data_IF_823660349800
#
_entry.id   IF_823660349800
#
_cell.length_a   1.000
_cell.length_b   1.000
_cell.length_c   1.000
_cell.angle_alpha   90.00
_cell.angle_beta   90.00
_cell.angle_gamma   90.00
#
_symmetry.space_group_name_H-M   'P 1'
#
loop_
_entity.id
_entity.type
_entity.pdbx_description
1 polymer ?
#
# COMPACT_ATOMS: atom_id res chain seq x y z
N UNK A 1 -0.16 -1.39 23.66
CA UNK A 1 -1.39 -0.67 22.50
C UNK A 1 -2.27 -1.80 21.44
N UNK A 2 -3.24 -1.93 21.24
CA UNK A 2 -3.57 -3.16 20.56
C UNK A 2 -3.27 -2.71 18.97
N UNK A 3 -3.09 -3.49 17.95
CA UNK A 3 -2.20 -3.49 16.87
C UNK A 3 -3.36 -3.58 15.98
N UNK A 4 -3.67 -1.79 15.17
CA UNK A 4 -4.37 -1.97 14.05
C UNK A 4 -3.87 -1.89 13.04
N UNK A 5 -4.91 -3.23 12.34
CA UNK A 5 -4.85 -3.60 10.97
C UNK A 5 -5.47 -2.82 10.10
N UNK A 6 -5.34 -2.96 8.93
CA UNK A 6 -6.19 -2.79 7.58
C UNK A 6 -6.08 -4.27 7.38
N UNK A 7 -7.51 -4.48 7.01
CA UNK A 7 -7.74 -5.81 6.51
C UNK A 7 -8.62 -5.64 4.72
N UNK A 8 -7.73 -5.97 3.55
CA UNK A 8 -8.51 -5.39 2.46
C UNK A 8 -10.09 -6.41 2.10
N UNK A 9 -10.26 -7.17 2.97
CA UNK A 9 -11.58 -7.86 2.55
C UNK A 9 -12.81 -7.28 3.13
N UNK A 10 -12.26 -5.94 4.00
CA UNK A 10 -13.56 -4.91 4.78
C UNK A 10 -13.89 -3.77 3.71
N UNK A 11 -12.56 -3.80 2.58
CA UNK A 11 -12.73 -2.62 1.79
C UNK A 11 -12.67 -2.78 0.52
N UNK A 12 -12.68 -3.69 -0.22
CA UNK A 12 -12.86 -4.61 -1.72
C UNK A 12 -13.28 -6.05 -1.77
N UNK A 13 -14.36 -6.26 -2.62
CA UNK A 13 -15.12 -7.60 -3.03
C UNK A 13 -14.21 -8.63 -2.75
N UNK A 14 -12.87 -8.24 -3.45
CA UNK A 14 -12.19 -9.36 -3.29
C UNK A 14 -10.80 -9.08 -3.49
N UNK A 15 -9.55 -10.07 -2.60
CA UNK A 15 -8.13 -9.95 -2.44
C UNK A 15 -7.52 -10.98 -3.47
N UNK A 16 -8.30 -11.30 -4.05
CA UNK A 16 -7.36 -12.30 -5.31
C UNK A 16 -6.17 -11.82 -5.74
N UNK A 17 -6.15 -10.19 -6.04
CA UNK A 17 -4.89 -9.68 -6.68
C UNK A 17 -4.14 -9.49 -6.02
N UNK A 18 -3.74 -9.79 -4.48
CA UNK A 18 -2.68 -10.11 -3.52
C UNK A 18 -1.81 -11.84 -4.09
N UNK A 19 -2.92 -12.64 -4.28
CA UNK A 19 -1.92 -13.94 -5.07
C UNK A 19 -1.43 -13.15 -6.39
N UNK A 20 -1.62 -12.71 -7.39
CA UNK A 20 -0.88 -12.56 -8.77
C UNK A 20 0.51 -11.45 -8.58
N UNK A 21 0.66 -10.61 -7.01
CA UNK A 21 2.24 -10.20 -6.92
C UNK A 21 3.19 -11.51 -6.16
N UNK A 22 4.30 -10.82 -6.16
CA UNK A 22 5.46 -11.51 -6.00
C UNK A 22 5.11 -11.56 -4.12
N UNK A 23 5.09 -13.02 -4.00
CA UNK A 23 5.24 -13.62 -2.44
C UNK A 23 6.10 -12.75 -1.75
N UNK A 24 5.40 -12.04 -0.64
CA UNK A 24 5.82 -11.26 0.56
C UNK A 24 5.51 -9.91 0.17
N UNK A 25 5.57 -9.61 -0.84
CA UNK A 25 5.20 -8.04 -1.15
C UNK A 25 4.20 -7.50 -0.33
N UNK A 26 2.79 -7.86 -0.37
CA UNK A 26 1.39 -7.39 0.19
C UNK A 26 0.86 -8.69 0.70
N UNK A 27 0.47 -8.28 2.13
CA UNK A 27 -0.49 -9.53 2.63
C UNK A 27 -2.02 -8.84 2.95
N UNK A 28 -2.52 -9.90 2.70
CA UNK A 28 -4.33 -8.72 2.85
C UNK A 28 -4.38 -8.02 4.08
N UNK A 29 -3.66 -8.28 5.01
CA UNK A 29 -4.02 -7.21 6.75
C UNK A 29 -2.53 -6.48 6.63
N UNK A 30 -2.85 -5.30 6.34
CA UNK A 30 -1.52 -4.40 6.98
C UNK A 30 -1.58 -3.80 8.32
N UNK A 31 -0.33 -3.93 8.59
CA UNK A 31 0.26 -3.31 9.93
C UNK A 31 0.33 -1.77 10.00
N UNK A 32 -0.55 -0.95 10.48
CA UNK A 32 -0.94 0.79 10.64
C UNK A 32 -0.25 1.36 11.73
N UNK A 33 0.53 0.86 12.49
CA UNK A 33 1.61 1.38 12.97
C UNK A 33 2.85 1.78 12.55
N UNK A 34 2.89 0.98 10.96
CA UNK A 34 4.09 1.65 10.21
C UNK A 34 3.94 2.50 8.96
N UNK A 35 2.56 1.35 8.18
CA UNK A 35 2.06 1.90 6.97
C UNK A 35 0.77 2.38 7.18
N UNK A 36 0.25 3.32 5.90
CA UNK A 36 -0.77 3.91 5.35
C UNK A 36 -1.23 3.05 4.73
N UNK A 37 -2.29 2.71 4.08
CA UNK A 37 -3.09 2.44 2.73
C UNK A 37 -3.97 3.51 2.63
N UNK A 38 -4.16 3.69 1.30
CA UNK A 38 -5.15 4.55 0.56
C UNK A 38 -5.97 3.84 -0.55
N UNK A 39 -7.03 3.82 -0.80
CA UNK A 39 -7.77 2.74 -1.89
C UNK A 39 -8.48 3.71 -2.22
N UNK A 40 -8.08 4.35 -4.07
CA UNK A 40 -9.00 4.94 -4.48
C UNK A 40 -9.75 4.48 -5.51
N UNK A 41 -10.86 4.53 -6.05
CA UNK A 41 -11.69 4.51 -6.93
C UNK A 41 -11.65 4.80 -8.32
N UNK A 42 -10.84 4.56 -9.21
CA UNK A 42 -11.20 5.45 -10.99
C UNK A 42 -11.94 4.89 -11.56
N UNK A 43 -11.59 5.84 -12.84
CA UNK A 43 -12.93 5.70 -14.03
C UNK A 43 -13.16 3.81 -14.38
N UNK A 44 -11.27 3.82 -14.56
CA UNK A 44 -11.15 1.99 -14.93
C UNK A 44 -10.58 1.06 -13.90
N UNK A 45 -10.72 0.78 -12.77
CA UNK A 45 -10.38 0.14 -11.59
C UNK A 45 -10.41 0.94 -10.61
N UNK A 46 -9.40 0.68 -9.79
CA UNK A 46 -8.97 0.66 -8.66
C UNK A 46 -7.69 1.47 -8.45
N UNK A 47 -7.21 2.42 -7.59
CA UNK A 47 -5.42 2.47 -7.37
C UNK A 47 -5.53 2.45 -5.40
N UNK A 48 -4.70 1.32 -5.44
CA UNK A 48 -4.53 1.17 -4.00
C UNK A 48 -2.92 1.43 -3.96
N UNK A 49 -2.84 2.08 -2.84
CA UNK A 49 -1.52 2.97 -2.61
C UNK A 49 -0.65 2.24 -0.96
N UNK A 50 0.10 1.49 -0.78
CA UNK A 50 0.44 0.98 0.51
C UNK A 50 1.81 1.94 0.93
N UNK A 51 2.26 2.93 1.99
CA UNK A 51 3.85 3.24 2.01
C UNK A 51 3.90 3.42 3.49
N UNK A 52 4.57 4.12 3.78
CA UNK A 52 5.11 4.28 5.06
C UNK A 52 3.93 5.44 5.42
N UNK A 53 3.76 5.06 6.67
CA UNK A 53 2.62 6.04 7.68
C UNK A 53 3.01 7.54 7.79
N UNK A 54 4.42 7.71 8.04
CA UNK A 54 5.14 9.33 7.84
C UNK A 54 5.94 8.83 6.75
N UNK A 55 5.84 9.76 5.40
CA UNK A 55 6.99 9.45 4.75
C UNK A 55 8.07 10.26 4.64
N UNK A 56 8.05 11.04 5.57
CA UNK A 56 9.67 11.53 6.01
C UNK A 56 10.37 10.66 6.79
N UNK A 57 10.45 9.45 6.95
CA UNK A 57 11.50 8.45 7.40
C UNK A 57 11.75 7.60 6.52
N UNK A 58 11.13 7.63 5.27
CA UNK A 58 11.78 7.00 3.87
C UNK A 58 10.78 5.74 3.83
N UNK A 59 11.42 4.46 3.01
CA UNK A 59 10.80 3.40 3.35
C UNK A 59 10.58 2.96 1.42
N UNK A 60 9.81 2.17 1.55
CA UNK A 60 9.63 1.76 0.73
C UNK A 60 8.04 1.84 0.49
N UNK A 61 7.07 2.28 -1.34
CA UNK A 61 5.90 2.67 -1.06
C UNK A 61 5.34 1.25 -2.30
N UNK A 62 4.31 0.95 -2.25
CA UNK A 62 3.78 0.21 -2.76
C UNK A 62 2.46 0.44 -4.18
N UNK A 63 2.30 1.06 -5.22
CA UNK A 63 1.43 1.30 -5.80
C UNK A 63 0.76 0.23 -6.61
N UNK A 64 -0.11 -0.30 -6.62
CA UNK A 64 -1.04 -1.12 -7.10
C UNK A 64 -2.34 -0.76 -7.98
N UNK A 65 -2.64 -1.47 -9.55
CA UNK A 65 -3.38 -0.74 -10.25
C UNK A 65 -4.16 -1.90 -10.31
N UNK A 66 -5.90 -2.04 -10.68
CA UNK A 66 -6.58 -3.06 -10.80
C UNK A 66 -7.99 -2.29 -11.71
N UNK A 67 -8.11 -3.63 -12.58
CA UNK A 67 -9.48 -2.95 -13.19
C UNK A 67 -10.74 -3.09 -12.87
N UNK A 68 -11.94 -3.11 -13.37
CA UNK A 68 -13.08 -2.74 -12.76
C UNK A 68 -13.68 -4.20 -12.46
N UNK A 69 -12.63 -5.07 -12.45
CA UNK A 69 -13.34 -6.61 -12.13
C UNK A 69 -12.15 -7.00 -10.90
N UNK A 70 -11.32 -6.01 -10.29
CA UNK A 70 -10.36 -6.58 -9.13
C UNK A 70 -9.43 -6.95 -9.92
N UNK A 71 -9.30 -7.30 -10.93
CA UNK A 71 -7.83 -8.04 -11.66
C UNK A 71 -6.60 -7.00 -11.90
N UNK A 72 -5.43 -7.83 -11.16
CA UNK A 72 -4.10 -6.34 -10.97
C UNK A 72 -4.03 -6.77 -12.84
N UNK A 73 -3.63 -5.29 -13.13
CA UNK A 73 -3.10 -4.92 -13.88
C UNK A 73 -1.63 -4.58 -14.26
N UNK A 74 -1.17 -3.97 -12.65
CA UNK A 74 0.54 -3.41 -13.18
C UNK A 74 0.65 -3.20 -11.32
N UNK A 75 1.78 -2.92 -11.01
CA UNK A 75 2.21 -2.50 -9.56
C UNK A 75 3.43 -1.77 -9.30
N UNK A 76 3.77 -0.78 -8.94
CA UNK A 76 5.23 -0.42 -9.08
C UNK A 76 5.68 -0.14 -7.29
N UNK A 77 6.73 -0.66 -7.04
CA UNK A 77 7.80 -0.65 -5.45
C UNK A 77 8.13 0.77 -5.95
N UNK A 78 7.85 1.44 -5.39
CA UNK A 78 8.99 2.86 -4.98
C UNK A 78 9.44 3.22 -4.09
N UNK A 79 10.50 3.45 -3.76
CA UNK A 79 11.79 3.88 -2.78
C UNK A 79 11.79 5.38 -2.34
N UNK A 80 11.26 5.32 -1.07
CA UNK A 80 10.97 6.91 -0.65
C UNK A 80 12.17 7.44 -0.02
N UNK A 81 12.92 8.00 -0.27
CA UNK A 81 14.36 8.90 0.47
C UNK A 81 13.85 9.57 1.87
N UNK A 82 14.11 9.34 3.15
CA UNK A 82 14.00 10.24 4.41
C UNK A 82 13.97 11.45 3.81
N UNK A 83 13.35 12.18 4.52
CA UNK A 83 13.36 14.04 4.27
C UNK A 83 15.10 13.78 5.01
N UNK A 84 16.01 14.75 4.57
CA UNK A 84 17.30 15.19 4.86
C UNK A 84 16.87 15.90 6.62
N UNK A 85 17.34 15.66 7.41
CA UNK A 85 17.42 15.86 9.32
C UNK A 85 18.42 17.08 8.60
N UNK A 86 18.26 17.94 8.68
CA UNK A 86 18.83 19.40 9.29
C UNK A 86 19.49 19.27 10.35
N UNK A 87 20.50 18.51 10.15
CA UNK A 87 21.65 18.72 11.63
C UNK A 87 21.45 20.41 12.25
N UNK A 88 20.92 20.77 13.11
CA UNK A 88 20.77 22.21 13.56
C UNK A 88 22.22 21.98 14.48
N UNK A 89 23.52 22.17 14.22
CA UNK A 89 24.59 22.52 14.91
C UNK A 89 24.36 23.87 16.51
#
# INVERSE_FOLDING_TARGET
>A
MEVEYFNFNDHVESVEWIYQLPAGLVSEKIDLRYNSVNIKKEKNGYQIYIGPKNPNDGGDGLLINLDNNLKLINYVVERIDPTPQIERE
#
